data_IF_615356429454
#
_entry.id   IF_615356429454
#
_cell.length_a   1.000
_cell.length_b   1.000
_cell.length_c   1.000
_cell.angle_alpha   90.00
_cell.angle_beta   90.00
_cell.angle_gamma   90.00
#
_symmetry.space_group_name_H-M   'P 1'
#
loop_
_entity.id
_entity.type
_entity.pdbx_description
1 polymer ?
#
# COMPACT_ATOMS: atom_id res chain seq x y z
N UNK A 1 18.03 13.01 -14.33
CA UNK A 1 18.68 11.56 -13.28
C UNK A 1 17.61 10.57 -13.44
N UNK A 2 18.18 9.61 -14.22
CA UNK A 2 17.43 8.27 -14.56
C UNK A 2 17.65 7.18 -13.35
N UNK A 3 16.56 6.41 -12.99
CA UNK A 3 16.39 5.43 -11.71
C UNK A 3 16.56 4.17 -12.88
N UNK A 4 17.44 3.47 -12.35
CA UNK A 4 17.36 1.87 -12.69
C UNK A 4 16.39 1.40 -11.93
N UNK A 5 15.47 0.48 -12.34
CA UNK A 5 14.72 -0.44 -12.18
C UNK A 5 14.48 -1.99 -11.66
N UNK A 6 16.05 -2.52 -12.21
CA UNK A 6 15.66 -3.86 -12.08
C UNK A 6 16.51 -4.37 -10.56
N UNK A 7 16.07 -5.15 -10.01
CA UNK A 7 16.41 -5.89 -9.09
C UNK A 7 15.05 -6.47 -8.05
N UNK A 8 14.84 -7.74 -8.64
CA UNK A 8 13.94 -8.58 -7.63
C UNK A 8 15.54 -9.91 -6.37
N UNK A 9 14.97 -9.69 -5.06
CA UNK A 9 16.19 -10.54 -4.37
C UNK A 9 15.00 -10.63 -2.97
N UNK A 10 15.68 -11.81 -1.88
CA UNK A 10 14.97 -12.53 -1.09
C UNK A 10 14.77 -12.51 -0.03
N UNK A 11 14.60 -13.31 1.19
CA UNK A 11 13.47 -12.65 2.08
C UNK A 11 14.67 -13.05 3.43
N UNK A 12 14.18 -11.79 4.44
CA UNK A 12 14.01 -11.55 5.77
C UNK A 12 13.70 -10.01 6.18
N UNK A 13 12.53 -9.85 7.20
CA UNK A 13 11.70 -8.56 7.22
C UNK A 13 11.06 -7.83 6.43
N UNK A 14 10.06 -8.17 5.86
CA UNK A 14 9.23 -7.57 4.76
C UNK A 14 7.99 -6.26 5.28
N UNK A 15 7.95 -5.44 4.67
CA UNK A 15 6.97 -4.87 4.09
C UNK A 15 6.45 -5.19 3.03
N UNK A 16 5.85 -6.02 3.04
CA UNK A 16 4.54 -6.64 1.71
C UNK A 16 3.36 -5.69 1.18
N UNK A 17 3.80 -5.04 0.06
CA UNK A 17 2.95 -4.11 -0.54
C UNK A 17 2.61 -5.05 -1.48
N UNK A 18 0.91 -5.31 -1.64
CA UNK A 18 0.63 -6.13 -2.94
C UNK A 18 -0.38 -4.82 -3.63
N UNK A 19 0.30 -5.19 -5.01
CA UNK A 19 -0.57 -4.12 -6.45
C UNK A 19 -1.38 -4.76 -6.72
N UNK A 20 -2.51 -4.11 -7.09
CA UNK A 20 -3.29 -4.64 -7.73
C UNK A 20 -3.97 -3.32 -8.89
N UNK A 21 -3.80 -4.16 -10.50
CA UNK A 21 -4.02 -3.12 -11.31
C UNK A 21 -5.39 -3.67 -12.42
N UNK A 22 -5.97 -2.69 -12.41
CA UNK A 22 -6.76 -2.53 -13.47
C UNK A 22 -6.25 -2.80 -14.95
N UNK A 23 -6.54 -3.44 -15.81
CA UNK A 23 -5.64 -3.72 -16.81
C UNK A 23 -7.10 -3.14 -17.99
N UNK A 24 -6.42 -2.71 -19.14
CA UNK A 24 -7.14 -2.32 -20.31
C UNK A 24 -8.61 -3.10 -20.83
N UNK A 25 -8.92 -4.32 -20.42
CA UNK A 25 -9.65 -5.22 -20.52
C UNK A 25 -10.58 -6.19 -19.36
N UNK A 26 -10.17 -4.90 -18.06
CA UNK A 26 -10.93 -4.99 -16.73
C UNK A 26 -10.59 -5.68 -16.39
N UNK A 27 -9.89 -6.90 -16.56
CA UNK A 27 -8.64 -8.00 -15.80
C UNK A 27 -8.34 -7.33 -14.45
N UNK A 28 -8.20 -7.92 -13.40
CA UNK A 28 -7.12 -7.47 -12.18
C UNK A 28 -5.99 -8.27 -12.26
N UNK A 29 -4.73 -7.74 -12.32
CA UNK A 29 -3.22 -8.20 -12.43
C UNK A 29 -2.77 -8.10 -10.73
N UNK A 30 -2.28 -9.28 -9.94
CA UNK A 30 -2.03 -8.97 -8.87
C UNK A 30 -0.55 -9.00 -8.92
N UNK A 31 0.58 -7.47 -8.80
CA UNK A 31 1.62 -7.62 -8.33
C UNK A 31 2.04 -7.35 -7.30
N UNK A 32 2.88 -8.13 -6.38
CA UNK A 32 3.79 -7.80 -5.31
C UNK A 32 4.76 -7.40 -5.01
N UNK A 33 4.72 -6.33 -4.31
CA UNK A 33 5.81 -5.70 -4.14
C UNK A 33 6.18 -6.06 -3.00
N UNK A 34 7.31 -6.79 -2.98
CA UNK A 34 8.31 -6.89 -1.49
C UNK A 34 9.26 -5.90 -1.48
N UNK A 35 9.30 -5.21 -0.09
CA UNK A 35 10.65 -4.51 0.00
C UNK A 35 10.90 -4.62 1.27
N UNK A 36 12.01 -5.23 1.20
CA UNK A 36 12.91 -5.54 2.79
C UNK A 36 13.66 -4.91 2.75
N UNK A 37 13.55 -3.62 3.56
CA UNK A 37 14.97 -2.52 3.91
C UNK A 37 14.64 -2.20 5.20
N UNK A 38 15.54 -2.12 5.83
CA UNK A 38 15.37 -1.30 7.13
C UNK A 38 16.65 -0.33 6.55
N UNK A 39 16.01 0.27 5.27
CA UNK A 39 16.71 1.69 4.60
C UNK A 39 15.96 2.32 4.63
N UNK A 40 16.54 3.96 4.81
CA UNK A 40 15.71 5.13 4.83
C UNK A 40 14.55 5.04 4.15
N UNK A 41 13.39 5.39 4.75
CA UNK A 41 12.41 5.68 3.95
C UNK A 41 11.62 6.18 2.85
N UNK A 42 12.75 7.05 2.68
CA UNK A 42 12.90 7.27 1.17
C UNK A 42 13.47 6.83 0.04
N UNK A 43 14.27 5.42 0.25
CA UNK A 43 14.51 4.49 -1.10
C UNK A 43 12.97 4.16 -1.68
N UNK A 44 12.10 3.51 -0.30
CA UNK A 44 11.08 2.81 -0.74
C UNK A 44 9.88 3.82 -1.76
N UNK A 45 10.29 5.18 -0.96
CA UNK A 45 9.55 5.91 -2.07
C UNK A 45 9.74 6.70 -3.10
N UNK A 46 10.84 6.17 -3.52
CA UNK A 46 11.43 6.71 -5.24
C UNK A 46 11.01 5.16 -5.98
N UNK A 47 11.13 4.19 -5.24
CA UNK A 47 10.48 3.03 -6.16
C UNK A 47 8.96 2.69 -6.38
N UNK A 48 8.81 3.44 -5.28
CA UNK A 48 6.76 3.69 -5.50
C UNK A 48 6.67 4.44 -5.99
N UNK A 49 6.87 5.53 -6.90
CA UNK A 49 7.14 6.45 -7.43
C UNK A 49 7.31 6.16 -8.82
N UNK A 50 8.68 5.11 -9.25
CA UNK A 50 8.81 4.79 -10.42
C UNK A 50 7.81 3.60 -10.78
N UNK A 51 7.22 2.99 -9.59
CA UNK A 51 6.25 1.91 -10.22
C UNK A 51 4.74 2.77 -10.69
N UNK A 52 4.24 4.08 -9.58
CA UNK A 52 3.04 4.78 -10.08
C UNK A 52 3.26 5.47 -11.80
N UNK A 53 4.61 6.10 -11.81
CA UNK A 53 4.83 6.34 -13.58
C UNK A 53 4.69 5.25 -14.27
N UNK A 54 5.11 4.21 -14.23
CA UNK A 54 5.38 2.86 -15.29
C UNK A 54 3.81 2.65 -15.35
N UNK A 55 2.42 2.81 -14.30
CA UNK A 55 1.46 1.76 -14.26
C UNK A 55 0.37 2.40 -14.66
N UNK A 56 -0.77 1.98 -15.10
CA UNK A 56 -2.04 2.55 -15.85
C UNK A 56 -2.80 2.99 -14.75
N UNK A 57 -4.09 4.17 -14.80
CA UNK A 57 -4.93 5.04 -14.72
C UNK A 57 -5.68 4.55 -12.82
N UNK A 58 -5.89 3.35 -12.66
CA UNK A 58 -6.02 3.02 -11.45
C UNK A 58 -5.30 2.05 -10.78
N UNK A 59 -4.75 2.09 -9.70
CA UNK A 59 -4.31 1.37 -8.75
C UNK A 59 -4.49 0.75 -7.32
N UNK A 60 -4.29 0.02 -6.95
CA UNK A 60 -4.85 -0.38 -5.18
C UNK A 60 -3.54 -0.80 -4.48
N UNK A 61 -2.62 -0.15 -4.02
CA UNK A 61 -1.96 -1.03 -2.99
C UNK A 61 -2.07 -1.11 -1.54
N UNK A 62 -1.83 -2.02 -1.47
CA UNK A 62 -2.59 -2.80 -0.08
C UNK A 62 -1.20 -3.57 0.89
N UNK A 63 -1.22 -3.08 2.14
CA UNK A 63 -0.39 -3.72 2.53
C UNK A 63 -0.02 -3.11 3.92
N UNK A 64 1.42 -3.55 4.89
CA UNK A 64 2.33 -3.24 5.98
C UNK A 64 3.45 -1.88 5.35
N UNK A 65 2.85 -0.71 5.84
CA UNK A 65 3.91 0.20 5.28
C UNK A 65 4.99 0.28 6.56
N UNK A 66 5.06 -0.11 7.32
CA UNK A 66 5.89 0.28 8.45
C UNK A 66 5.95 1.34 9.30
N UNK A 67 4.72 2.65 8.44
CA UNK A 67 4.70 4.06 8.67
C UNK A 67 3.51 4.32 9.44
N UNK A 68 3.10 5.22 10.51
CA UNK A 68 2.46 5.22 11.05
C UNK A 68 1.52 6.10 10.13
N UNK A 69 0.05 5.84 9.93
CA UNK A 69 -0.86 6.58 9.07
C UNK A 69 -1.62 7.97 10.04
N UNK A 70 -1.40 7.37 10.84
CA UNK A 70 -2.14 8.85 11.74
C UNK A 70 -1.28 10.04 11.93
N UNK A 71 0.04 9.79 11.57
CA UNK A 71 1.41 10.98 11.54
C UNK A 71 2.51 10.97 10.17
N UNK A 72 1.35 10.28 9.19
CA UNK A 72 2.20 9.83 7.39
C UNK A 72 3.55 11.17 7.62
N UNK A 73 4.59 10.46 6.81
CA UNK A 73 5.73 11.25 6.28
C UNK A 73 5.50 12.07 5.26
N UNK A 74 5.50 14.05 5.09
CA UNK A 74 5.00 14.78 4.21
C UNK A 74 5.77 14.20 3.03
N UNK A 75 6.95 13.51 2.58
CA UNK A 75 7.08 13.13 1.33
C UNK A 75 6.20 12.09 1.18
N UNK A 76 5.88 11.42 1.84
CA UNK A 76 4.56 10.20 1.47
C UNK A 76 3.67 10.74 1.03
N UNK A 77 2.71 11.75 1.93
CA UNK A 77 1.27 12.46 1.72
C UNK A 77 1.84 13.41 0.51
N UNK A 78 2.84 14.13 -0.22
CA UNK A 78 3.33 14.66 -1.51
C UNK A 78 2.51 13.64 -2.56
N UNK A 79 3.69 12.53 -2.55
CA UNK A 79 3.29 11.41 -3.93
C UNK A 79 2.00 10.63 -3.86
N UNK A 80 1.16 10.44 -2.49
CA UNK A 80 -0.49 9.91 -2.86
C UNK A 80 -1.06 11.02 -3.29
N UNK A 81 -0.99 12.24 -2.56
CA UNK A 81 -1.62 13.27 -3.34
C UNK A 81 -1.02 13.76 -4.94
N UNK A 82 -0.07 13.64 -5.73
CA UNK A 82 0.19 13.46 -6.61
C UNK A 82 -0.07 12.43 -7.86
N UNK A 83 -0.72 11.27 -7.30
CA UNK A 83 -1.49 10.44 -8.42
C UNK A 83 -2.66 10.06 -7.63
N UNK A 84 -3.57 10.80 -6.88
CA UNK A 84 -4.66 10.74 -6.63
C UNK A 84 -4.82 9.29 -6.02
N UNK A 85 -3.92 9.33 -5.11
CA UNK A 85 -3.95 8.01 -4.20
C UNK A 85 -4.89 8.53 -2.78
N UNK A 86 -5.44 7.51 -2.04
CA UNK A 86 -6.44 7.90 -0.69
C UNK A 86 -6.19 6.52 -0.18
N UNK A 87 -6.67 6.54 1.32
CA UNK A 87 -6.81 5.51 2.06
C UNK A 87 -7.94 4.93 2.03
N UNK A 88 -8.21 3.85 1.59
CA UNK A 88 -9.44 3.44 1.26
C UNK A 88 -10.58 2.68 2.51
N UNK A 89 -9.90 3.25 3.55
CA UNK A 89 -9.93 2.36 4.74
C UNK A 89 -11.27 3.86 5.42
N UNK A 90 -12.22 2.78 6.11
CA UNK A 90 -12.82 4.04 7.22
C UNK A 90 -12.48 4.56 8.00
N UNK A 91 -12.72 6.52 8.07
CA UNK A 91 -11.79 7.04 8.88
C UNK A 91 -12.05 6.79 10.23
N UNK A 92 -13.02 6.23 10.65
CA UNK A 92 -12.64 5.67 12.12
C UNK A 92 -11.52 4.29 12.64
N UNK A 93 -11.30 4.26 11.53
CA UNK A 93 -9.77 2.67 11.86
C UNK A 93 -9.05 3.52 12.43
N UNK A 94 -8.53 3.32 13.39
CA UNK A 94 -7.40 3.92 14.05
C UNK A 94 -6.14 3.04 14.48
N UNK A 95 -6.79 1.60 14.10
CA UNK A 95 -5.63 0.85 14.57
C UNK A 95 -5.85 -0.72 12.97
N UNK A 96 -4.60 -1.17 13.26
CA UNK A 96 -4.77 -2.39 12.16
C UNK A 96 -3.83 -3.42 12.41
N UNK A 97 -3.93 -3.18 14.33
CA UNK A 97 -2.75 -4.61 15.14
C UNK A 97 -3.11 -4.17 16.32
N UNK A 98 -3.27 -5.72 16.53
CA UNK A 98 -3.52 -5.97 18.18
C UNK A 98 -2.43 -4.83 19.19
N UNK A 99 -1.63 -4.20 18.88
CA UNK A 99 -1.00 -3.20 19.71
C UNK A 99 -0.94 -2.12 19.26
N UNK A 100 -2.45 -1.63 18.60
CA UNK A 100 -2.82 0.20 18.36
C UNK A 100 -1.98 1.06 17.76
N UNK A 101 -0.82 0.04 16.63
CA UNK A 101 -0.43 0.89 15.85
C UNK A 101 -1.52 1.06 14.32
N UNK A 102 -1.62 1.91 13.70
CA UNK A 102 -2.08 1.91 12.15
C UNK A 102 -1.25 1.90 11.19
N UNK A 103 -0.51 0.70 10.94
CA UNK A 103 0.97 0.73 9.58
C UNK A 103 -0.01 -0.02 8.28
N UNK A 104 -0.58 -0.79 8.88
CA UNK A 104 -1.13 -1.43 7.47
C UNK A 104 -2.75 -0.79 6.73
N UNK A 105 -2.50 -0.27 5.15
CA UNK A 105 -3.23 0.25 4.57
C UNK A 105 -3.67 -0.08 3.46
N UNK A 106 -5.04 0.08 2.70
CA UNK A 106 -5.06 0.26 1.35
C UNK A 106 -5.47 1.35 0.75
N UNK A 107 -4.40 1.56 0.09
CA UNK A 107 -4.32 2.77 -0.90
C UNK A 107 -4.57 2.66 -2.05
N UNK A 108 -5.58 3.79 -2.68
CA UNK A 108 -6.07 3.69 -4.42
C UNK A 108 -6.33 4.88 -4.68
N UNK A 109 -7.05 5.06 -5.98
CA UNK A 109 -7.26 5.56 -6.96
C UNK A 109 -8.91 5.61 -7.24
N UNK A 110 -8.96 4.40 -7.46
CA UNK A 110 -10.36 3.92 -7.43
C UNK A 110 -11.46 4.04 -6.54
N UNK A 111 -12.50 4.74 -7.16
CA UNK A 111 -13.77 5.09 -6.16
C UNK A 111 -14.47 3.78 -5.34
N UNK A 112 -14.26 3.87 -4.13
CA UNK A 112 -14.29 3.29 -2.89
C UNK A 112 -15.83 3.06 -2.43
N UNK A 113 -16.31 2.25 -2.14
CA UNK A 113 -18.00 2.00 -1.51
C UNK A 113 -17.19 1.76 -0.01
N UNK A 114 -17.23 1.11 0.37
CA UNK A 114 -16.88 0.75 1.67
C UNK A 114 -15.57 0.01 1.87
N UNK A 115 -14.59 0.54 2.71
CA UNK A 115 -13.41 -0.36 3.15
C UNK A 115 -13.17 -0.11 4.60
N UNK A 116 -12.51 -1.67 5.30
CA UNK A 116 -12.20 -2.00 6.73
C UNK A 116 -11.36 -3.01 7.40
N UNK A 117 -11.66 -3.76 8.19
CA UNK A 117 -10.78 -4.58 9.09
C UNK A 117 -12.04 -5.78 9.51
N UNK A 118 -12.20 -6.90 9.22
CA UNK A 118 -12.77 -8.15 9.16
C UNK A 118 -12.03 -8.83 10.11
N UNK A 119 -12.88 -9.61 11.04
CA UNK A 119 -12.64 -11.12 11.52
C UNK A 119 -12.08 -12.12 10.94
N UNK A 120 -10.26 -11.96 11.66
CA UNK A 120 -10.16 -13.43 11.00
C UNK A 120 -9.73 -14.49 11.99
N UNK A 121 -9.68 -15.69 12.18
CA UNK A 121 -10.11 -16.49 12.85
C UNK A 121 -7.64 -16.96 12.90
N UNK A 122 -7.49 -16.37 12.33
CA UNK A 122 -6.08 -16.74 11.94
C UNK A 122 -5.09 -15.56 13.27
N UNK A 123 -4.09 -16.27 13.87
CA UNK A 123 -3.10 -15.79 15.24
C UNK A 123 -2.55 -15.11 14.73
N UNK A 124 -2.64 -13.96 13.89
CA UNK A 124 -2.01 -12.49 13.57
C UNK A 124 -2.07 -11.53 14.68
N UNK A 125 -1.16 -10.72 14.50
CA UNK A 125 -1.03 -9.55 15.21
C UNK A 125 -1.54 -8.50 14.46
N UNK A 126 -1.78 -8.42 13.30
CA UNK A 126 -2.23 -7.48 12.34
C UNK A 126 -3.93 -7.77 11.76
N UNK A 127 -4.67 -7.20 11.85
CA UNK A 127 -5.89 -7.02 11.77
C UNK A 127 -6.20 -7.04 10.14
N UNK A 128 -6.75 -8.22 9.17
CA UNK A 128 -7.00 -8.55 8.08
C UNK A 128 -7.89 -7.18 7.75
N UNK A 129 -7.57 -6.76 6.33
CA UNK A 129 -8.22 -5.58 5.87
C UNK A 129 -9.19 -6.23 4.69
N UNK A 130 -10.14 -5.35 4.16
CA UNK A 130 -10.83 -5.80 3.26
C UNK A 130 -11.31 -4.10 2.79
N UNK A 131 -11.25 -4.33 1.14
CA UNK A 131 -12.08 -3.07 0.44
C UNK A 131 -13.27 -3.86 -0.79
N UNK A 132 -13.84 -2.47 -0.65
CA UNK A 132 -14.98 -2.87 -2.11
C UNK A 132 -15.27 -1.76 -2.98
N UNK A 133 -15.29 -1.99 -4.30
CA UNK A 133 -14.94 -0.88 -5.08
C UNK A 133 -16.80 -0.84 -5.91
N UNK A 134 -17.01 0.19 -6.07
CA UNK A 134 -17.72 1.21 -7.19
C UNK A 134 -17.59 0.66 -8.82
#
# INVERSE_FOLDING_TARGET
MAINCDRMMTLEDLSTIEVLEQTDDDSISVSGFESRSTISPKAELNLLECFLINKHKNVILAGDFNTDFESIPKSFSDLLNKYNLKSALALNIKSTTKHGTFIDNIITNFKVEAGGIYTSYTKSSHDPLYINLK
#
